data_IF_247212592084
#
_entry.id   IF_247212592084
#
_cell.length_a   1.000
_cell.length_b   1.000
_cell.length_c   1.000
_cell.angle_alpha   90.00
_cell.angle_beta   90.00
_cell.angle_gamma   90.00
#
_symmetry.space_group_name_H-M   'P 1'
#
loop_
_entity.id
_entity.type
_entity.pdbx_description
1 polymer ?
#
# COMPACT_ATOMS: atom_id res chain seq x y z
N UNK A 1 -15.55 22.69 -0.39
CA UNK A 1 -14.77 21.22 -1.52
C UNK A 1 -14.32 20.34 -0.28
N UNK A 2 -15.44 19.10 -0.44
CA UNK A 2 -15.40 17.95 0.72
C UNK A 2 -13.97 17.88 0.69
N UNK A 3 -12.59 17.88 1.64
CA UNK A 3 -12.05 17.71 2.14
C UNK A 3 -12.05 16.32 2.44
N UNK A 4 -12.49 15.12 1.42
CA UNK A 4 -12.74 14.08 1.98
C UNK A 4 -11.38 13.68 2.14
N UNK A 5 -10.32 12.62 3.14
CA UNK A 5 -9.77 12.16 3.32
C UNK A 5 -8.86 11.05 2.36
N UNK A 6 -7.71 12.31 1.49
CA UNK A 6 -7.54 11.01 0.55
C UNK A 6 -6.21 10.68 1.15
N UNK A 7 -6.36 9.23 1.50
CA UNK A 7 -5.26 8.60 1.47
C UNK A 7 -4.38 8.13 0.07
N UNK A 8 -3.49 7.50 0.10
CA UNK A 8 -2.57 6.86 -0.73
C UNK A 8 -2.16 5.33 -0.17
N UNK A 9 -2.13 4.89 -1.34
CA UNK A 9 -1.64 3.33 -1.20
C UNK A 9 -0.25 3.30 -2.23
N UNK A 10 0.49 2.42 -1.84
CA UNK A 10 1.47 1.65 -2.21
C UNK A 10 1.35 0.28 -2.23
N UNK A 11 1.45 -0.53 -3.01
CA UNK A 11 1.14 -2.09 -3.09
C UNK A 11 1.98 -2.66 -3.67
N UNK A 12 3.09 -3.64 -2.86
CA UNK A 12 4.12 -4.05 -3.43
C UNK A 12 3.27 -5.50 -3.86
N UNK A 13 3.43 -6.34 -5.21
CA UNK A 13 3.20 -7.47 -5.59
C UNK A 13 4.15 -8.48 -6.23
N UNK A 14 3.89 -9.48 -5.39
CA UNK A 14 5.22 -10.65 -5.26
C UNK A 14 4.18 -11.91 -5.31
N UNK A 15 5.74 -12.76 -6.41
CA UNK A 15 5.27 -14.10 -6.21
C UNK A 15 5.40 -15.00 -4.92
N UNK A 16 6.18 -14.39 -4.07
CA UNK A 16 6.61 -14.80 -2.60
C UNK A 16 5.84 -14.20 -1.56
N UNK A 17 5.03 -15.53 -0.76
CA UNK A 17 4.61 -15.06 0.42
C UNK A 17 5.31 -14.33 1.48
N UNK A 18 6.69 -15.36 1.82
CA UNK A 18 7.41 -14.44 2.15
C UNK A 18 8.25 -13.40 2.23
N UNK A 19 8.45 -12.87 1.10
CA UNK A 19 8.97 -11.94 -0.02
C UNK A 19 7.29 -10.63 0.79
N UNK A 20 6.37 -10.80 0.74
CA UNK A 20 5.40 -9.85 0.82
C UNK A 20 5.43 -9.72 2.21
N UNK A 21 5.19 -10.85 3.31
CA UNK A 21 5.26 -10.56 4.69
C UNK A 21 6.54 -9.68 5.12
N UNK A 22 7.94 -9.74 4.67
CA UNK A 22 8.91 -8.98 4.83
C UNK A 22 8.90 -7.64 4.67
N UNK A 23 8.27 -7.57 3.30
CA UNK A 23 8.08 -5.95 2.91
C UNK A 23 6.99 -5.48 3.82
N UNK A 24 5.92 -5.78 4.07
CA UNK A 24 4.33 -5.15 5.12
C UNK A 24 4.84 -5.32 6.38
N UNK A 25 6.30 -6.11 6.81
CA UNK A 25 6.85 -5.52 8.36
C UNK A 25 7.76 -4.71 8.15
N UNK A 26 8.85 -4.72 7.02
CA UNK A 26 9.61 -3.44 6.93
C UNK A 26 8.55 -2.01 6.86
N UNK A 27 7.90 -2.21 6.01
CA UNK A 27 6.74 -0.57 6.03
C UNK A 27 6.47 -0.79 7.23
N UNK A 28 5.94 -1.34 7.78
CA UNK A 28 5.49 -1.12 9.78
C UNK A 28 6.41 -0.38 10.66
N UNK A 29 8.20 -0.50 10.12
CA UNK A 29 8.50 -0.42 11.29
C UNK A 29 9.16 0.46 10.72
N UNK A 30 9.43 0.81 9.43
CA UNK A 30 10.43 1.99 8.99
C UNK A 30 9.41 3.37 8.53
N UNK A 31 7.90 3.49 9.10
CA UNK A 31 6.93 3.91 8.79
C UNK A 31 6.89 4.99 7.91
N UNK A 32 7.26 4.78 6.66
CA UNK A 32 7.59 5.88 5.90
C UNK A 32 6.57 6.72 5.69
N UNK A 33 7.09 8.33 5.47
CA UNK A 33 6.11 9.14 5.81
C UNK A 33 6.37 10.43 4.40
N UNK A 34 5.64 10.74 3.91
CA UNK A 34 5.77 12.00 3.10
C UNK A 34 5.80 13.57 4.35
N UNK A 35 6.37 14.54 3.37
CA UNK A 35 6.56 15.85 4.56
C UNK A 35 5.06 16.09 4.53
N UNK A 36 5.43 17.26 5.52
CA UNK A 36 4.16 18.10 6.46
C UNK A 36 3.28 16.56 6.75
N UNK A 37 2.93 16.52 8.08
CA UNK A 37 1.71 16.09 8.41
C UNK A 37 0.94 14.83 7.85
N UNK A 38 1.91 13.65 7.03
CA UNK A 38 1.50 12.78 6.29
C UNK A 38 1.55 11.54 7.47
N UNK A 39 0.88 10.92 7.69
CA UNK A 39 0.32 9.51 8.59
C UNK A 39 0.42 8.56 7.69
N UNK A 40 0.85 7.25 8.26
CA UNK A 40 0.47 5.51 8.29
C UNK A 40 -0.61 5.17 9.01
N UNK A 41 -1.69 5.15 8.07
CA UNK A 41 -3.12 5.14 8.67
C UNK A 41 -2.96 3.17 8.62
N UNK A 42 -2.82 2.63 7.56
CA UNK A 42 -2.48 1.11 7.84
C UNK A 42 -1.28 0.01 6.98
N UNK A 43 -0.70 -0.78 7.31
CA UNK A 43 0.17 -1.73 6.86
C UNK A 43 -0.46 -3.09 6.99
N UNK A 44 -0.38 -3.76 6.12
CA UNK A 44 -0.13 -5.12 5.77
C UNK A 44 -0.08 -5.95 4.61
N UNK A 45 -0.48 -7.22 4.62
CA UNK A 45 0.04 -8.50 3.10
C UNK A 45 -1.06 -9.41 3.68
N UNK A 46 -0.46 -10.05 2.17
CA UNK A 46 -1.92 -11.04 1.94
C UNK A 46 -1.72 -11.84 0.73
N UNK A 47 -2.53 -12.63 0.54
CA UNK A 47 -2.68 -12.98 -0.79
C UNK A 47 -3.86 -12.47 -1.80
N UNK A 48 -3.04 -11.66 -2.95
CA UNK A 48 -3.89 -10.96 -3.52
C UNK A 48 -5.55 -10.76 -3.88
N UNK A 49 -5.90 -11.80 -4.12
CA UNK A 49 -7.19 -12.33 -4.22
C UNK A 49 -8.51 -12.06 -3.29
N UNK A 50 -7.60 -11.86 -1.62
CA UNK A 50 -8.33 -11.58 -0.56
C UNK A 50 -8.53 -10.41 -0.48
N UNK A 51 -8.80 -8.94 -0.84
CA UNK A 51 -8.67 -8.05 -0.62
C UNK A 51 -8.88 -7.13 -1.86
N UNK A 52 -9.65 -6.51 -1.36
CA UNK A 52 -10.55 -5.66 -2.60
C UNK A 52 -9.68 -4.19 -2.94
N UNK A 53 -8.56 -3.78 -2.62
CA UNK A 53 -8.03 -2.83 -2.65
C UNK A 53 -6.72 -3.42 -3.74
N UNK A 54 -6.54 -4.33 -3.73
CA UNK A 54 -5.76 -4.76 -4.79
C UNK A 54 -6.35 -4.49 -5.98
N UNK A 55 -6.10 -4.04 -7.65
CA UNK A 55 -6.44 -4.02 -8.78
C UNK A 55 -7.12 -5.23 -9.35
N UNK A 56 -8.04 -5.98 -9.67
CA UNK A 56 -8.93 -7.08 -9.91
C UNK A 56 -8.17 -8.05 -11.04
N UNK A 57 -7.20 -6.98 -11.90
CA UNK A 57 -6.42 -7.92 -12.80
C UNK A 57 -5.41 -8.70 -11.98
N UNK A 58 -5.06 -9.00 -10.66
CA UNK A 58 -4.30 -9.47 -10.03
C UNK A 58 -4.59 -10.73 -9.28
N UNK A 59 -6.26 -10.57 -8.76
CA UNK A 59 -7.19 -11.53 -8.29
C UNK A 59 -7.44 -13.00 -9.08
N UNK A 60 -6.63 -13.44 -9.99
CA UNK A 60 -6.98 -14.63 -10.71
C UNK A 60 -5.23 -14.86 -10.52
N UNK A 61 -4.36 -14.84 -10.05
CA UNK A 61 -2.90 -15.10 -10.10
C UNK A 61 -2.42 -15.74 -8.57
N UNK A 62 -2.27 -16.39 -8.48
CA UNK A 62 -1.01 -17.02 -7.11
C UNK A 62 -0.32 -16.65 -6.84
N UNK A 63 -0.06 -14.72 -6.72
CA UNK A 63 0.11 -13.75 -6.15
C UNK A 63 0.19 -13.23 -4.59
N UNK A 64 1.06 -12.60 -4.17
CA UNK A 64 1.08 -12.02 -2.64
C UNK A 64 1.57 -11.07 -2.96
N UNK A 65 0.83 -9.65 -1.70
CA UNK A 65 0.80 -7.98 -1.88
C UNK A 65 1.18 -7.87 -0.51
N UNK A 66 2.05 -6.77 -0.62
CA UNK A 66 2.14 -6.19 0.71
C UNK A 66 1.86 -4.31 0.17
N UNK A 67 0.93 -3.71 1.40
CA UNK A 67 0.75 -2.57 1.20
C UNK A 67 0.89 -1.70 2.44
N UNK A 68 0.68 -0.50 2.24
CA UNK A 68 1.24 0.83 3.08
C UNK A 68 -0.12 1.89 3.15
N UNK A 69 -0.96 2.30 3.29
CA UNK A 69 -1.94 2.95 3.56
C UNK A 69 -0.80 4.22 3.95
N UNK A 70 -1.32 5.57 3.58
CA UNK A 70 -1.03 7.07 3.98
C UNK A 70 -1.78 7.96 3.96
N UNK A 71 -2.39 8.44 4.88
CA UNK A 71 -2.72 9.85 4.91
C UNK A 71 -1.83 11.09 4.08
N UNK A 72 -2.27 11.48 3.09
CA UNK A 72 -0.98 12.71 2.80
C UNK A 72 -1.41 13.73 3.34
N UNK A 73 -0.16 14.58 3.60
CA UNK A 73 -0.05 15.81 4.56
C UNK A 73 -0.88 17.20 3.31
N UNK A 74 0.21 17.70 3.40
CA UNK A 74 -0.34 19.13 1.81
C UNK A 74 0.27 18.77 1.04
N UNK A 75 0.61 17.25 0.95
CA UNK A 75 1.52 16.75 -0.45
C UNK A 75 0.22 16.67 -1.42
N UNK A 76 -0.48 17.23 -2.49
CA UNK A 76 -1.25 17.13 -3.29
C UNK A 76 -0.44 16.13 -4.63
N UNK A 77 0.94 16.07 -4.37
CA UNK A 77 1.79 15.49 -5.76
C UNK A 77 1.78 14.53 -5.59
N UNK A 78 1.54 13.32 -4.27
CA UNK A 78 1.38 12.15 -3.96
C UNK A 78 0.24 11.49 -5.06
N UNK A 79 0.88 10.35 -5.87
CA UNK A 79 -0.30 9.60 -6.08
C UNK A 79 -1.35 8.90 -5.57
N UNK A 80 -2.62 8.71 -5.49
CA UNK A 80 -3.68 8.32 -4.99
C UNK A 80 -3.31 6.70 -4.61
N UNK A 81 -3.05 6.09 -5.69
CA UNK A 81 -2.36 4.87 -6.05
C UNK A 81 -1.70 4.52 -6.43
N UNK A 82 -0.52 3.48 -6.75
CA UNK A 82 1.24 3.15 -6.75
C UNK A 82 1.27 1.59 -6.59
N UNK A 83 1.32 0.91 -7.16
CA UNK A 83 1.81 -0.57 -7.91
C UNK A 83 3.36 -1.02 -8.28
N UNK A 84 3.94 -1.55 -7.22
CA UNK A 84 5.22 -1.62 -7.44
C UNK A 84 5.23 -3.37 -7.62
N UNK A 85 5.88 -4.08 -8.90
CA UNK A 85 6.30 -5.12 -9.31
C UNK A 85 7.41 -5.62 -8.65
N UNK A 86 7.31 -6.58 -7.56
CA UNK A 86 8.91 -7.06 -7.05
C UNK A 86 8.73 -9.12 -7.56
#
# INVERSE_FOLDING_TARGET
MNLENKSSYKIYITSSAEVAHLIGRGLREATPWSESDGKTLGVGSGCVHQDCRIPALYHGSDKFYAYIEYRNGEDFSCPEYEIIIC
#
